data_IF_162145090365
#
_entry.id   IF_162145090365
#
_cell.length_a   1.000
_cell.length_b   1.000
_cell.length_c   1.000
_cell.angle_alpha   90.00
_cell.angle_beta   90.00
_cell.angle_gamma   90.00
#
_symmetry.space_group_name_H-M   'P 1'
#
loop_
_entity.id
_entity.type
_entity.pdbx_description
1 polymer ?
#
# COMPACT_ATOMS: atom_id res chain seq x y z
N UNK A 1 7.37 -12.67 -5.67
CA UNK A 1 6.04 -11.84 -6.06
C UNK A 1 5.56 -11.47 -4.37
N UNK A 2 5.38 -10.04 -4.18
CA UNK A 2 4.82 -9.60 -2.95
C UNK A 2 3.01 -8.59 -3.15
N UNK A 3 2.08 -8.59 -2.68
CA UNK A 3 1.35 -7.35 -2.79
C UNK A 3 1.02 -6.39 -1.39
N UNK A 4 0.59 -5.61 -1.40
CA UNK A 4 0.40 -4.62 -0.59
C UNK A 4 -1.32 -3.98 -0.62
N UNK A 5 -1.88 -3.84 0.48
CA UNK A 5 -3.17 -3.35 0.39
C UNK A 5 -2.64 -1.99 1.06
N UNK A 6 -3.22 -0.76 1.17
CA UNK A 6 -2.98 0.35 1.64
C UNK A 6 -4.75 1.30 1.71
N UNK A 7 -5.14 1.79 3.06
CA UNK A 7 -6.24 2.38 3.06
C UNK A 7 -6.04 4.12 3.51
N UNK A 8 -5.63 4.75 3.37
CA UNK A 8 -6.09 6.18 4.56
C UNK A 8 -7.67 6.72 4.29
N UNK A 9 -8.04 7.52 5.34
CA UNK A 9 -8.40 8.57 5.48
C UNK A 9 -7.97 10.07 6.04
N UNK A 10 -8.34 10.83 4.93
CA UNK A 10 -7.48 11.94 4.65
C UNK A 10 -8.71 13.21 5.37
N UNK A 11 -8.40 13.98 6.62
CA UNK A 11 -9.04 15.02 6.84
C UNK A 11 -7.85 16.70 7.10
N UNK A 12 -8.42 17.67 6.14
CA UNK A 12 -7.88 18.89 6.05
C UNK A 12 -6.04 18.37 6.11
N UNK A 13 -5.71 17.79 4.87
CA UNK A 13 -4.71 17.24 4.64
C UNK A 13 -3.41 16.60 5.49
N UNK A 14 -4.34 15.77 6.11
CA UNK A 14 -3.47 15.02 7.27
C UNK A 14 -4.29 13.64 6.84
N UNK A 15 -3.51 12.67 7.75
CA UNK A 15 -4.19 11.35 7.49
C UNK A 15 -4.51 10.93 9.45
N UNK A 16 -5.90 10.51 9.11
CA UNK A 16 -6.55 10.85 10.42
C UNK A 16 -7.17 9.24 10.78
N UNK A 17 -6.45 8.01 9.68
CA UNK A 17 -6.61 6.47 9.88
C UNK A 17 -5.67 6.16 8.73
N UNK A 18 -5.56 5.12 9.26
CA UNK A 18 -4.03 4.62 7.99
C UNK A 18 -4.55 2.85 8.31
N UNK A 19 -4.54 2.24 7.50
CA UNK A 19 -4.25 0.64 7.31
C UNK A 19 -3.60 0.03 6.31
N UNK A 20 -2.48 -0.93 6.56
CA UNK A 20 -1.68 -1.22 5.61
C UNK A 20 -1.55 -2.67 5.96
N UNK A 21 -1.64 -3.72 4.94
CA UNK A 21 -1.39 -4.99 5.02
C UNK A 21 -0.63 -5.43 3.97
N UNK A 22 0.43 -6.18 4.10
CA UNK A 22 1.22 -7.08 3.00
C UNK A 22 1.02 -8.63 2.83
N UNK A 23 0.50 -9.08 1.26
CA UNK A 23 0.58 -10.39 1.22
C UNK A 23 1.97 -10.91 0.75
N UNK A 24 1.86 -12.45 0.94
CA UNK A 24 3.28 -13.26 0.21
C UNK A 24 4.57 -12.90 0.99
N UNK A 25 4.48 -12.03 2.21
CA UNK A 25 5.77 -11.80 2.85
C UNK A 25 5.36 -12.64 4.24
N UNK A 26 4.71 -13.10 4.63
CA UNK A 26 4.45 -14.31 5.64
C UNK A 26 3.68 -15.15 5.32
N UNK A 27 3.74 -16.55 5.96
CA UNK A 27 2.72 -17.93 5.99
C UNK A 27 1.20 -17.00 5.84
N UNK A 28 1.06 -15.89 6.92
CA UNK A 28 -0.22 -15.30 7.06
C UNK A 28 -0.31 -14.04 6.54
N UNK A 29 -1.51 -12.92 6.46
CA UNK A 29 -1.09 -11.58 6.06
C UNK A 29 -0.86 -10.80 6.96
N UNK A 30 0.31 -10.00 6.98
CA UNK A 30 0.83 -9.22 7.24
C UNK A 30 0.53 -7.43 7.92
N UNK A 31 -0.28 -7.62 9.09
CA UNK A 31 -0.58 -6.55 9.42
C UNK A 31 0.45 -5.06 10.21
N UNK A 32 0.33 -4.26 9.42
CA UNK A 32 2.08 -2.97 10.29
C UNK A 32 0.77 -2.29 10.92
N UNK A 33 0.82 -2.62 12.46
CA UNK A 33 0.47 -1.73 13.36
C UNK A 33 1.34 -0.47 13.28
N UNK A 34 2.28 -0.97 13.19
CA UNK A 34 3.77 0.63 13.73
C UNK A 34 3.49 0.63 12.79
N UNK A 35 3.21 0.81 11.57
CA UNK A 35 3.77 1.52 10.44
C UNK A 35 2.14 2.52 10.27
N UNK A 36 0.96 1.90 10.77
CA UNK A 36 -0.49 2.67 10.91
C UNK A 36 -0.39 3.70 11.41
N UNK A 37 0.01 3.59 13.10
CA UNK A 37 0.66 4.48 13.49
C UNK A 37 1.39 6.22 13.65
N UNK A 38 2.85 5.41 13.08
CA UNK A 38 3.49 6.45 12.63
C UNK A 38 3.13 7.40 11.47
N UNK A 39 1.67 6.92 10.52
CA UNK A 39 1.38 7.82 9.54
C UNK A 39 -0.01 8.53 10.11
N UNK A 40 -0.59 8.29 11.15
CA UNK A 40 -1.36 9.03 11.85
C UNK A 40 -1.24 10.56 12.44
N UNK A 41 -1.66 11.23 11.94
CA UNK A 41 -1.30 12.89 12.27
C UNK A 41 -0.87 13.59 10.78
N UNK A 42 0.02 13.01 10.48
CA UNK A 42 1.16 13.47 9.32
C UNK A 42 0.45 13.73 7.66
N UNK A 43 1.00 14.44 7.20
CA UNK A 43 0.94 15.09 6.10
C UNK A 43 1.46 14.25 5.01
N UNK A 44 0.33 13.16 4.03
CA UNK A 44 0.87 12.88 3.05
C UNK A 44 2.49 13.17 2.85
N UNK A 45 3.66 12.10 2.30
CA UNK A 45 4.41 12.65 1.40
C UNK A 45 5.31 11.14 1.04
N UNK A 46 6.05 11.30 -0.19
CA UNK A 46 6.49 10.22 -0.58
C UNK A 46 8.29 9.65 0.86
N UNK A 47 8.70 10.62 1.32
CA UNK A 47 9.34 10.00 2.40
C UNK A 47 8.73 9.85 3.60
N UNK A 48 7.21 9.94 3.82
CA UNK A 48 6.62 9.56 4.59
C UNK A 48 5.94 8.21 4.44
N UNK A 49 6.19 7.68 3.33
CA UNK A 49 5.72 6.51 3.12
C UNK A 49 6.97 5.41 2.97
N UNK A 50 7.65 5.94 2.79
CA UNK A 50 9.17 5.21 2.58
C UNK A 50 9.43 5.08 3.84
N UNK A 51 9.10 5.84 5.01
CA UNK A 51 9.61 5.84 6.51
C UNK A 51 8.59 4.28 6.67
N UNK A 52 7.47 4.73 6.71
CA UNK A 52 6.54 3.60 7.08
C UNK A 52 6.49 2.34 6.87
N UNK A 53 6.99 2.12 5.34
CA UNK A 53 7.21 1.21 4.53
C UNK A 53 8.42 0.10 5.55
N UNK A 54 9.56 0.73 5.46
CA UNK A 54 10.54 0.14 6.31
C UNK A 54 9.63 0.37 8.04
N UNK A 55 9.68 1.17 8.63
CA UNK A 55 9.02 0.21 9.78
C UNK A 55 7.96 -0.96 9.50
N UNK A 56 7.26 -0.63 8.53
CA UNK A 56 6.02 -2.31 8.51
C UNK A 56 7.12 -3.15 8.35
N UNK A 57 8.09 -3.34 7.86
CA UNK A 57 9.12 -4.70 7.63
C UNK A 57 10.29 -4.52 8.49
N UNK A 58 10.10 -4.08 9.74
CA UNK A 58 11.41 -4.06 10.80
C UNK A 58 11.36 -5.22 11.35
N UNK A 59 10.17 -5.93 11.23
CA UNK A 59 10.70 -7.25 12.10
C UNK A 59 10.14 -8.56 10.95
N UNK A 60 10.21 -7.73 10.02
CA UNK A 60 10.48 -9.10 8.53
C UNK A 60 11.77 -9.94 8.69
N UNK A 61 11.19 -11.39 8.68
CA UNK A 61 12.37 -12.14 8.82
C UNK A 61 12.77 -12.34 7.68
N UNK A 62 13.95 -12.40 6.68
CA UNK A 62 14.20 -13.47 5.66
C UNK A 62 14.18 -14.97 6.10
N UNK A 63 13.62 -15.65 5.48
CA UNK A 63 13.74 -17.21 5.08
C UNK A 63 14.21 -17.10 4.17
N UNK A 64 15.52 -17.70 3.83
CA UNK A 64 16.29 -18.54 2.73
C UNK A 64 16.04 -17.17 1.64
N UNK A 65 16.51 -17.96 0.42
CA UNK A 65 16.89 -16.85 -0.81
C UNK A 65 15.86 -15.89 -0.98
N UNK A 66 14.88 -15.88 0.20
CA UNK A 66 13.69 -14.37 -0.25
C UNK A 66 14.14 -12.82 -0.04
N UNK A 67 15.67 -12.91 0.58
CA UNK A 67 15.93 -11.55 1.08
C UNK A 67 15.77 -10.33 0.00
N UNK A 68 15.24 -10.74 -1.46
CA UNK A 68 14.58 -10.00 -2.56
C UNK A 68 13.15 -9.60 -2.08
N UNK A 69 12.51 -10.06 -1.39
CA UNK A 69 11.14 -9.95 -1.27
C UNK A 69 11.13 -8.54 0.00
N UNK A 70 12.40 -8.70 1.01
CA UNK A 70 11.81 -7.48 1.13
C UNK A 70 12.29 -6.36 1.34
N UNK A 71 12.83 -6.02 -0.12
CA UNK A 71 13.26 -4.77 -1.08
C UNK A 71 12.12 -4.59 -1.64
N UNK A 72 11.41 -6.04 -2.30
CA UNK A 72 9.96 -5.55 -2.81
C UNK A 72 9.16 -5.19 -2.16
N UNK A 73 8.38 -5.60 -0.99
CA UNK A 73 7.46 -5.36 -0.18
C UNK A 73 7.94 -4.36 0.34
N UNK A 74 9.30 -3.54 -0.02
CA UNK A 74 9.17 -1.90 1.03
C UNK A 74 8.83 -1.06 -0.72
N UNK A 75 9.34 -1.37 -1.68
CA UNK A 75 8.57 -0.60 -2.49
C UNK A 75 7.38 -0.42 -3.19
N UNK A 76 6.64 -2.08 -2.65
CA UNK A 76 5.52 -2.66 -2.96
C UNK A 76 4.31 -1.33 -1.86
N UNK A 77 4.73 -1.19 -0.41
CA UNK A 77 4.08 -0.79 0.37
C UNK A 77 4.23 0.73 0.26
N UNK A 78 5.19 1.38 -0.20
CA UNK A 78 5.23 2.61 -0.30
C UNK A 78 4.23 3.07 -1.43
N UNK A 79 4.47 2.55 -2.71
CA UNK A 79 3.40 2.62 -3.76
C UNK A 79 1.88 2.63 -3.37
N UNK A 80 1.75 1.18 -2.62
CA UNK A 80 0.59 1.17 -2.06
C UNK A 80 -0.12 2.63 -0.94
N UNK A 81 0.66 2.90 -0.17
CA UNK A 81 0.26 4.60 0.74
C UNK A 81 0.51 4.93 -0.34
N UNK A 82 1.32 6.13 -1.15
CA UNK A 82 1.00 6.60 -2.15
C UNK A 82 -0.29 6.90 -3.27
N UNK A 83 -0.67 5.58 -3.75
CA UNK A 83 -2.43 5.54 -4.43
C UNK A 83 -2.91 5.75 -3.73
N UNK A 84 -3.03 5.53 -2.52
CA UNK A 84 -4.14 5.49 -1.41
C UNK A 84 -4.34 7.36 -1.03
N UNK A 85 -3.26 7.87 -1.18
CA UNK A 85 -3.38 9.20 -0.87
C UNK A 85 -4.17 10.00 -2.14
N UNK A 86 -3.32 9.41 -3.47
CA UNK A 86 -4.12 10.34 -4.66
C UNK A 86 -5.54 10.06 -4.79
N UNK A 87 -6.12 8.94 -3.42
CA UNK A 87 -7.63 8.56 -3.59
C UNK A 87 -8.15 7.67 -4.31
N UNK A 88 -9.37 7.04 -4.00
CA UNK A 88 -9.99 6.30 -5.06
C UNK A 88 -10.33 7.09 -6.23
N UNK A 89 -10.52 6.65 -7.60
CA UNK A 89 -11.28 7.39 -8.51
C UNK A 89 -12.48 7.05 -8.23
N UNK A 90 -13.31 8.38 -8.73
CA UNK A 90 -14.98 7.78 -8.71
C UNK A 90 -15.66 6.77 -9.28
N UNK A 91 -14.92 6.75 -10.52
CA UNK A 91 -15.19 5.81 -11.62
C UNK A 91 -13.90 4.81 -11.49
N UNK A 92 -13.89 3.45 -11.37
CA UNK A 92 -13.08 2.36 -11.57
C UNK A 92 -13.15 2.40 -13.34
N UNK A 93 -12.17 2.93 -14.09
CA UNK A 93 -11.95 2.16 -15.33
C UNK A 93 -12.43 0.77 -15.66
N UNK A 94 -12.89 0.59 -16.29
CA UNK A 94 -12.73 -0.87 -16.80
C UNK A 94 -12.13 -1.86 -17.40
N UNK A 95 -11.55 -2.47 -16.53
CA UNK A 95 -10.28 -3.78 -17.19
C UNK A 95 -10.43 -3.65 -18.65
N UNK A 96 -9.19 -3.59 -19.12
CA UNK A 96 -8.90 -3.90 -20.50
C UNK A 96 -9.62 -5.07 -20.83
N UNK A 97 -9.70 -6.11 -20.19
CA UNK A 97 -10.58 -7.78 -20.67
C UNK A 97 -11.74 -7.21 -20.37
N UNK A 98 -12.65 -6.37 -19.55
CA UNK A 98 -13.85 -6.74 -19.05
C UNK A 98 -15.04 -6.26 -20.16
N UNK A 99 -16.06 -7.51 -20.13
CA UNK A 99 -17.11 -7.43 -20.84
C UNK A 99 -18.14 -6.62 -20.50
N UNK A 100 -17.63 -5.56 -19.21
CA UNK A 100 -18.42 -4.51 -19.03
C UNK A 100 -18.31 -3.46 -19.50
N UNK A 101 -17.02 -2.89 -20.45
CA UNK A 101 -16.51 -2.01 -20.75
C UNK A 101 -16.88 -1.23 -21.17
N UNK A 102 -17.07 0.37 -21.47
CA UNK A 102 -17.69 0.72 -22.62
C UNK A 102 -16.90 1.03 -23.80
N UNK A 103 -17.20 0.06 -24.94
CA UNK A 103 -16.86 -0.56 -26.01
C UNK A 103 -18.16 0.96 -26.71
N UNK A 104 -17.42 2.23 -27.34
CA UNK A 104 -17.88 3.12 -28.36
C UNK A 104 -18.12 2.13 -29.72
N UNK A 105 -19.09 1.73 -29.79
CA UNK A 105 -19.17 1.20 -31.57
C UNK A 105 -19.21 2.62 -32.18
N UNK A 106 -18.34 3.00 -32.46
CA UNK A 106 -18.63 3.62 -34.06
C UNK A 106 -18.77 2.75 -35.45
#
# INVERSE_FOLDING_TARGET
MVSAAAALRLEDGHIVEARLALGAVAARPWRANDAEALLIGQTPSDELFKRAADVALTGATPSGDNAHKIELARRTAARALALAAIGTPKRMPAFPASLFGEHAHV
#
